data_IF_857331000625
#
_entry.id   IF_857331000625
#
_cell.length_a   1.000
_cell.length_b   1.000
_cell.length_c   1.000
_cell.angle_alpha   90.00
_cell.angle_beta   90.00
_cell.angle_gamma   90.00
#
_symmetry.space_group_name_H-M   'P 1'
#
loop_
_entity.id
_entity.type
_entity.pdbx_description
1 polymer ?
#
# COMPACT_ATOMS: atom_id res chain seq x y z
N UNK A 1 -0.37 -11.98 -21.83
CA UNK A 1 -0.71 -11.86 -20.40
C UNK A 1 -2.11 -10.84 -20.98
N UNK A 2 -2.63 -11.15 -19.95
CA UNK A 2 -4.38 -10.43 -20.04
C UNK A 2 -4.13 -8.81 -20.45
N UNK A 3 -3.17 -8.01 -19.83
CA UNK A 3 -3.25 -6.95 -20.23
C UNK A 3 -2.56 -6.51 -21.69
N UNK A 4 -2.33 -7.79 -22.66
CA UNK A 4 -1.81 -7.74 -23.93
C UNK A 4 -3.33 -8.11 -24.49
N UNK A 5 -3.90 -9.17 -24.55
CA UNK A 5 -5.48 -9.19 -24.57
C UNK A 5 -6.55 -7.96 -24.83
N UNK A 6 -6.49 -6.86 -24.14
CA UNK A 6 -6.79 -6.05 -24.52
C UNK A 6 -7.77 -5.51 -22.46
N UNK A 7 -7.60 -6.45 -21.30
CA UNK A 7 -8.36 -6.55 -20.96
C UNK A 7 -7.48 -5.46 -19.76
N UNK A 8 -8.32 -4.60 -18.90
CA UNK A 8 -7.89 -3.80 -17.46
C UNK A 8 -7.42 -4.68 -16.49
N UNK A 9 -6.11 -4.76 -16.13
CA UNK A 9 -5.23 -5.39 -15.77
C UNK A 9 -5.20 -4.16 -14.01
N UNK A 10 -5.33 -4.57 -12.96
CA UNK A 10 -4.64 -4.18 -12.13
C UNK A 10 -3.84 -4.88 -11.14
N UNK A 11 -2.82 -4.41 -10.71
CA UNK A 11 -1.73 -5.24 -9.04
C UNK A 11 -2.13 -4.67 -7.92
N UNK A 12 -2.07 -5.43 -7.16
CA UNK A 12 -2.54 -5.04 -5.31
C UNK A 12 -2.03 -6.33 -4.58
N UNK A 13 -2.19 -5.33 -3.66
CA UNK A 13 -1.52 -6.18 -2.28
C UNK A 13 -1.45 -5.39 -1.02
N UNK A 14 -1.35 -6.29 0.29
CA UNK A 14 -1.38 -5.56 1.36
C UNK A 14 0.30 -6.14 2.28
N UNK A 15 0.83 -5.22 2.77
CA UNK A 15 1.86 -5.18 3.41
C UNK A 15 3.00 -5.42 2.52
N UNK A 16 4.00 -6.94 2.77
CA UNK A 16 4.95 -7.13 1.45
C UNK A 16 4.27 -7.79 0.11
N UNK A 17 2.49 -7.92 0.42
CA UNK A 17 2.00 -7.83 -1.30
C UNK A 17 2.04 -6.42 -1.89
N UNK A 18 1.76 -5.60 -0.81
CA UNK A 18 1.19 -4.23 -1.86
C UNK A 18 3.51 -3.67 -2.27
N UNK A 19 4.24 -3.87 -1.19
CA UNK A 19 5.20 -3.72 -1.67
C UNK A 19 5.60 -4.12 -3.28
N UNK A 20 5.51 -5.60 -3.54
CA UNK A 20 5.60 -6.33 -4.86
C UNK A 20 4.67 -5.81 -5.71
N UNK A 21 3.09 -5.28 -5.50
CA UNK A 21 2.88 -4.72 -6.43
C UNK A 21 3.26 -3.48 -7.04
N UNK A 22 3.39 -2.61 -6.07
CA UNK A 22 4.43 -1.38 -6.43
C UNK A 22 5.42 -1.52 -7.59
N UNK A 23 6.47 -2.41 -7.13
CA UNK A 23 7.74 -2.79 -7.86
C UNK A 23 6.92 -3.76 -9.35
N UNK A 24 5.58 -4.85 -9.32
CA UNK A 24 5.54 -5.23 -10.40
C UNK A 24 4.51 -3.63 -11.19
N UNK A 25 3.85 -2.85 -10.91
CA UNK A 25 3.24 -1.81 -11.59
C UNK A 25 4.39 -1.17 -11.84
N UNK A 26 5.51 -0.55 -11.64
CA UNK A 26 6.51 0.26 -12.00
C UNK A 26 7.09 -0.44 -12.84
N UNK A 27 7.62 -1.73 -12.90
CA UNK A 27 8.46 -2.51 -13.45
C UNK A 27 7.22 -2.80 -15.19
N UNK A 28 5.80 -2.66 -14.89
CA UNK A 28 5.22 -3.36 -16.05
C UNK A 28 4.28 -2.09 -16.65
N UNK A 29 4.30 -1.71 -16.12
CA UNK A 29 3.56 -0.35 -16.77
C UNK A 29 1.90 -0.44 -16.45
N UNK A 30 1.64 -1.10 -14.57
CA UNK A 30 0.03 -0.87 -14.95
C UNK A 30 -0.27 -0.55 -13.31
N UNK A 31 -1.32 -0.46 -13.69
CA UNK A 31 -2.34 0.58 -12.75
C UNK A 31 -2.12 -0.48 -11.73
N UNK A 32 -2.36 0.19 -10.22
CA UNK A 32 -2.51 -1.01 -8.97
C UNK A 32 -2.62 -0.18 -7.83
N UNK A 33 -3.12 -0.61 -6.57
CA UNK A 33 -2.87 -0.51 -5.07
C UNK A 33 -2.88 -1.32 -4.30
N UNK A 34 -1.40 -0.56 -3.45
CA UNK A 34 -0.58 -0.88 -2.47
C UNK A 34 -1.05 -0.65 -1.26
N UNK A 35 -1.81 -1.19 -0.05
CA UNK A 35 -2.24 -1.40 0.94
C UNK A 35 -0.68 -1.61 1.98
N UNK A 36 -1.16 -0.63 3.11
CA UNK A 36 -0.21 -0.89 4.25
C UNK A 36 1.35 -1.42 3.78
N UNK A 37 2.17 -0.89 3.28
CA UNK A 37 2.81 -1.45 2.23
C UNK A 37 4.55 -0.54 2.67
N UNK A 38 5.37 -0.77 2.80
CA UNK A 38 6.88 -0.34 2.76
C UNK A 38 7.17 0.15 1.65
N UNK A 39 8.37 1.56 1.61
CA UNK A 39 9.00 1.83 0.57
C UNK A 39 9.75 1.01 -0.42
N UNK A 40 9.68 0.79 -1.72
CA UNK A 40 10.19 -0.46 -2.60
C UNK A 40 11.67 0.37 -2.50
N UNK A 41 11.68 1.69 -2.83
CA UNK A 41 12.98 2.29 -3.16
C UNK A 41 13.55 1.73 -4.95
N UNK A 42 15.05 1.45 -4.35
CA UNK A 42 15.76 0.92 -5.54
C UNK A 42 15.39 -0.41 -6.47
N UNK A 43 14.13 -0.92 -5.68
CA UNK A 43 13.39 -2.32 -6.08
C UNK A 43 12.40 -1.74 -7.48
N UNK A 44 11.68 -0.94 -7.39
CA UNK A 44 10.89 -0.31 -8.34
C UNK A 44 11.74 -0.49 -9.86
N UNK A 45 10.80 -0.37 -10.65
CA UNK A 45 11.08 -0.40 -12.06
C UNK A 45 10.99 0.76 -12.46
N UNK A 46 11.60 0.91 -13.78
CA UNK A 46 11.66 1.92 -14.56
C UNK A 46 10.54 3.25 -14.52
N UNK A 47 9.17 2.89 -14.36
CA UNK A 47 8.21 3.42 -14.48
C UNK A 47 7.87 4.49 -13.16
N UNK A 48 6.95 5.71 -13.43
CA UNK A 48 6.70 6.89 -12.62
C UNK A 48 5.85 6.45 -11.93
N UNK A 49 5.22 5.39 -11.74
CA UNK A 49 4.29 4.95 -11.03
C UNK A 49 3.10 5.34 -11.69
N UNK A 50 2.31 5.63 -12.46
CA UNK A 50 1.32 6.01 -13.06
C UNK A 50 0.02 5.23 -12.96
N UNK A 51 -0.95 5.86 -12.46
CA UNK A 51 -2.06 4.89 -11.72
C UNK A 51 -1.48 3.63 -10.69
N UNK A 52 -0.67 3.92 -10.20
CA UNK A 52 -0.49 3.57 -9.13
C UNK A 52 -0.62 3.98 -7.85
N UNK A 53 -1.52 4.08 -6.71
CA UNK A 53 -1.30 4.20 -5.60
C UNK A 53 -1.19 3.60 -3.96
N UNK A 54 -0.12 3.88 -3.47
CA UNK A 54 -0.35 3.31 -2.01
C UNK A 54 -0.96 4.11 -0.98
N UNK A 55 -1.71 3.18 -0.42
CA UNK A 55 -2.67 3.87 0.86
C UNK A 55 -2.22 2.70 2.18
N UNK A 56 -1.56 3.69 2.92
CA UNK A 56 -0.92 3.49 4.48
C UNK A 56 -2.05 4.45 5.67
N UNK A 57 -2.09 3.50 6.49
CA UNK A 57 -2.70 3.93 7.64
C UNK A 57 -1.67 4.93 8.28
N UNK A 58 -1.84 5.69 9.26
CA UNK A 58 -1.12 6.70 10.12
C UNK A 58 -0.77 6.06 11.24
N UNK A 59 -1.03 5.08 11.85
CA UNK A 59 -0.49 4.10 12.76
C UNK A 59 0.01 2.91 12.56
N UNK A 60 0.24 2.62 11.21
CA UNK A 60 1.10 1.42 11.02
C UNK A 60 2.27 1.76 10.34
N UNK A 61 3.01 1.43 11.74
CA UNK A 61 4.54 1.58 11.73
C UNK A 61 5.28 0.25 10.50
N UNK A 62 4.74 -0.65 10.39
CA UNK A 62 5.29 -0.90 9.23
C UNK A 62 5.15 -0.45 7.48
N UNK A 63 4.23 -0.26 7.59
CA UNK A 63 3.67 0.37 6.00
C UNK A 63 4.56 1.44 5.89
N UNK A 64 4.66 2.43 7.01
CA UNK A 64 5.02 4.04 7.12
C UNK A 64 6.77 3.57 7.42
N UNK A 65 7.61 2.43 7.49
CA UNK A 65 8.50 2.27 6.76
C UNK A 65 9.34 2.61 5.50
N UNK A 66 9.89 3.59 5.41
CA UNK A 66 10.26 3.75 4.12
C UNK A 66 9.62 4.78 3.29
N UNK A 67 8.62 5.47 3.76
CA UNK A 67 7.78 5.83 3.27
C UNK A 67 7.96 6.75 2.16
N UNK A 68 9.08 7.65 2.12
CA UNK A 68 9.99 8.49 0.87
C UNK A 68 10.28 7.81 0.10
N UNK A 69 10.57 6.05 -0.10
CA UNK A 69 10.89 5.50 -1.15
C UNK A 69 9.63 4.98 -1.94
N UNK A 70 8.54 5.58 -1.89
CA UNK A 70 7.45 4.90 -2.48
C UNK A 70 7.59 6.06 -4.24
N UNK A 71 6.97 5.30 -5.70
CA UNK A 71 7.37 5.99 -6.50
C UNK A 71 6.41 7.27 -6.49
N UNK A 72 5.54 7.17 -6.34
CA UNK A 72 4.45 8.38 -5.67
C UNK A 72 4.06 8.30 -4.14
N UNK A 73 3.64 10.03 -3.39
CA UNK A 73 3.24 9.93 -1.91
C UNK A 73 1.98 9.01 -1.93
N UNK A 74 2.15 8.29 -0.92
CA UNK A 74 0.99 7.75 0.21
C UNK A 74 0.01 8.14 0.29
N UNK A 75 -1.30 7.94 -0.22
CA UNK A 75 -2.56 8.38 0.97
C UNK A 75 -2.69 8.09 1.96
N UNK A 76 -2.88 8.88 3.18
CA UNK A 76 -2.80 8.37 4.48
C UNK A 76 -4.54 8.20 4.89
N UNK A 77 -4.63 7.15 5.50
CA UNK A 77 -6.18 6.70 6.31
C UNK A 77 -5.49 7.55 7.63
N UNK A 78 -6.41 8.42 8.15
CA UNK A 78 -6.83 9.37 9.51
C UNK A 78 -7.90 8.60 9.68
N UNK A 79 -7.86 8.35 10.99
CA UNK A 79 -8.99 8.16 11.81
C UNK A 79 -9.20 8.34 13.37
N UNK A 80 -8.57 9.30 13.41
CA UNK A 80 -8.30 10.16 14.54
C UNK A 80 -7.65 10.15 15.65
N UNK A 81 -6.63 9.30 15.84
CA UNK A 81 -6.02 8.23 16.90
C UNK A 81 -5.23 8.75 17.36
N UNK A 82 -4.90 10.42 17.84
CA UNK A 82 -3.59 10.94 17.79
C UNK A 82 -3.96 11.00 19.55
N UNK A 83 -4.30 10.53 20.20
CA UNK A 83 -4.75 10.40 21.87
C UNK A 83 -4.69 9.15 22.25
N UNK A 84 -5.17 7.59 22.09
CA UNK A 84 -4.94 6.32 22.44
C UNK A 84 -4.17 5.77 22.07
N UNK A 85 -3.48 5.33 22.81
CA UNK A 85 -2.34 4.07 23.34
C UNK A 85 -1.91 3.30 22.02
N UNK A 86 -0.68 2.42 21.80
CA UNK A 86 0.07 1.82 21.11
C UNK A 86 -0.45 0.71 19.94
N UNK A 87 -1.37 1.00 19.36
CA UNK A 87 -2.10 0.48 18.79
C UNK A 87 -1.18 0.12 17.08
N UNK A 88 -0.58 -0.71 16.80
CA UNK A 88 -0.38 -0.55 14.87
C UNK A 88 -1.32 -1.37 14.10
N UNK A 89 -1.77 -0.82 13.04
CA UNK A 89 -2.39 -1.16 12.07
C UNK A 89 -2.37 -1.94 10.94
N UNK A 90 -1.06 -2.67 10.98
CA UNK A 90 -0.56 -3.47 10.21
C UNK A 90 -1.34 -4.56 9.49
N UNK A 91 -1.72 -5.34 10.69
CA UNK A 91 -1.83 -6.90 9.91
C UNK A 91 -3.73 -6.65 9.62
N UNK A 92 -4.25 -7.90 9.46
CA UNK A 92 -5.29 -7.32 9.18
C UNK A 92 -6.40 -8.12 10.07
N UNK A 93 -5.40 -8.76 11.53
CA UNK A 93 -6.28 -9.18 12.84
C UNK A 93 -6.12 -8.12 13.35
N UNK A 94 -5.41 -7.00 13.48
CA UNK A 94 -5.45 -5.72 14.33
C UNK A 94 -6.59 -5.19 13.65
N UNK A 95 -6.54 -4.94 12.40
CA UNK A 95 -7.89 -4.44 11.67
C UNK A 95 -9.38 -4.85 11.80
N UNK A 96 -8.97 -6.12 11.88
CA UNK A 96 -10.52 -6.69 12.15
C UNK A 96 -11.37 -7.01 13.77
N UNK A 97 -10.49 -6.91 14.71
CA UNK A 97 -10.54 -6.64 16.07
C UNK A 97 -10.67 -4.82 16.19
N UNK A 98 -10.57 -4.46 15.09
CA UNK A 98 -10.90 -3.04 15.30
C UNK A 98 -12.60 -2.23 14.69
N UNK A 99 -12.85 -3.30 13.64
CA UNK A 99 -13.87 -3.02 13.18
C UNK A 99 -15.52 -3.65 13.86
N UNK A 100 -14.74 -4.64 14.64
CA UNK A 100 -15.77 -5.66 15.28
C UNK A 100 -15.85 -5.14 16.87
N UNK A 101 -14.86 -4.32 16.96
CA UNK A 101 -14.97 -2.89 18.56
C UNK A 101 -16.22 -1.97 18.61
N UNK A 102 -16.38 -1.75 16.96
CA UNK A 102 -17.46 -0.55 16.71
C UNK A 102 -18.83 -0.73 16.34
N UNK A 103 -19.18 -1.77 16.71
CA UNK A 103 -20.70 -2.47 16.70
C UNK A 103 -20.62 -2.80 18.02
#
# INVERSE_FOLDING_TARGET
>A
MYHEQGCDVMVTGHSLGGYLAEVVATSLGLAGAGFCAPGPGFHNGEGDGRGFVTINHEADVIGNHNHDFHVQPPVYIVDGGLLVLPWTAHSMAEMAQHVLKRE
#
